data_IF_587332907225
#
_entry.id   IF_587332907225
#
_cell.length_a   1.000
_cell.length_b   1.000
_cell.length_c   1.000
_cell.angle_alpha   90.00
_cell.angle_beta   90.00
_cell.angle_gamma   90.00
#
_symmetry.space_group_name_H-M   'P 1'
#
loop_
_entity.id
_entity.type
_entity.pdbx_description
1 polymer ?
#
# COMPACT_ATOMS: atom_id res chain seq x y z
N UNK A 1 -31.06 -16.64 9.35
CA UNK A 1 -29.77 -17.32 8.89
C UNK A 1 -28.90 -16.50 8.66
N UNK A 2 -27.68 -15.96 9.34
CA UNK A 2 -26.34 -15.15 9.03
C UNK A 2 -25.89 -16.10 8.16
N UNK A 3 -25.93 -15.57 6.65
CA UNK A 3 -25.56 -16.22 5.83
C UNK A 3 -24.32 -15.38 6.00
N UNK A 4 -22.70 -15.85 6.72
CA UNK A 4 -21.68 -15.84 6.27
C UNK A 4 -21.04 -15.85 4.69
N UNK A 5 -20.83 -14.75 4.08
CA UNK A 5 -20.58 -14.67 2.41
C UNK A 5 -18.70 -14.95 2.44
N UNK A 6 -18.35 -15.59 2.24
CA UNK A 6 -16.97 -15.93 1.82
C UNK A 6 -16.45 -14.69 0.98
N UNK A 7 -15.12 -14.04 1.37
CA UNK A 7 -14.38 -13.12 0.98
C UNK A 7 -12.87 -12.95 0.98
N UNK A 8 -12.28 -12.32 -0.32
CA UNK A 8 -10.96 -12.48 -0.30
C UNK A 8 -10.85 -11.07 0.81
N UNK A 9 -9.79 -11.42 1.67
CA UNK A 9 -9.28 -10.41 1.95
C UNK A 9 -7.33 -9.85 1.31
N UNK A 10 -7.45 -8.74 1.28
CA UNK A 10 -5.88 -8.40 0.47
C UNK A 10 -5.28 -6.61 1.28
N UNK A 11 -4.29 -7.06 1.77
CA UNK A 11 -4.04 -5.86 2.81
C UNK A 11 -2.25 -5.72 2.22
N UNK A 12 -2.01 -4.82 0.98
CA UNK A 12 -1.05 -3.79 1.32
C UNK A 12 -0.42 -3.43 2.26
N UNK A 13 0.59 -3.37 2.93
CA UNK A 13 1.24 -2.78 4.45
C UNK A 13 2.55 -2.22 3.89
N UNK A 14 3.28 -0.52 4.34
CA UNK A 14 4.21 0.11 3.76
C UNK A 14 5.12 -0.64 5.09
N UNK A 15 6.26 -1.25 5.22
CA UNK A 15 6.98 -1.67 6.03
C UNK A 15 7.95 -0.49 6.29
N UNK A 16 8.18 -0.15 7.49
CA UNK A 16 9.24 1.07 7.80
C UNK A 16 8.22 2.22 7.96
N UNK A 17 7.17 2.26 8.25
CA UNK A 17 6.34 3.43 8.35
C UNK A 17 6.75 4.07 9.69
N UNK A 18 6.48 3.35 10.99
CA UNK A 18 6.66 4.40 12.62
C UNK A 18 8.19 5.13 12.27
N UNK A 19 9.37 4.21 11.95
CA UNK A 19 9.80 4.96 11.88
C UNK A 19 10.37 6.68 11.17
N UNK A 20 9.88 6.56 9.88
CA UNK A 20 9.64 7.19 8.75
C UNK A 20 8.20 8.49 9.70
N UNK A 21 7.83 8.34 10.43
CA UNK A 21 6.24 9.22 10.43
C UNK A 21 6.80 9.65 12.42
N UNK A 22 7.65 9.36 12.99
CA UNK A 22 8.12 9.46 14.22
C UNK A 22 9.50 10.42 14.27
N UNK A 23 10.48 10.22 12.74
CA UNK A 23 12.00 10.31 12.96
C UNK A 23 11.69 11.82 11.73
N UNK A 24 10.58 12.52 11.42
CA UNK A 24 10.20 13.54 10.60
C UNK A 24 9.81 14.98 10.78
N UNK A 25 9.45 15.91 10.35
CA UNK A 25 8.45 16.58 9.86
C UNK A 25 7.29 15.87 9.40
N UNK A 26 6.15 15.84 10.87
CA UNK A 26 5.13 15.18 10.72
C UNK A 26 4.55 15.02 9.32
N UNK A 27 3.99 16.83 9.00
CA UNK A 27 3.74 17.24 8.02
C UNK A 27 3.95 16.53 6.23
N UNK A 28 5.23 16.29 6.28
CA UNK A 28 5.86 15.54 4.84
C UNK A 28 5.66 14.20 4.94
N UNK A 29 6.15 13.93 6.00
CA UNK A 29 5.61 12.07 6.35
C UNK A 29 4.54 11.49 5.77
N UNK A 30 3.54 12.18 6.19
CA UNK A 30 1.87 12.06 5.59
C UNK A 30 1.88 12.35 4.68
N UNK A 31 2.31 13.41 3.97
CA UNK A 31 2.08 13.32 2.56
C UNK A 31 2.35 13.14 1.51
N UNK A 32 3.95 12.47 1.81
CA UNK A 32 4.80 11.05 1.05
C UNK A 32 3.64 9.60 1.32
N UNK A 33 3.48 9.61 2.85
CA UNK A 33 2.51 8.30 2.61
C UNK A 33 1.36 8.32 1.88
N UNK A 34 0.39 9.55 1.78
CA UNK A 34 -0.87 9.59 0.92
C UNK A 34 -0.54 9.38 -0.39
N UNK A 35 0.72 10.04 -1.05
CA UNK A 35 0.91 9.54 -2.33
C UNK A 35 1.28 7.98 -2.86
N UNK A 36 2.07 7.77 -1.89
CA UNK A 36 2.56 6.21 -1.78
C UNK A 36 1.09 5.33 -1.63
N UNK A 37 0.19 5.68 -0.62
CA UNK A 37 -1.12 4.91 -0.63
C UNK A 37 -1.96 4.79 -1.72
N UNK A 38 -2.13 6.38 -2.22
CA UNK A 38 -2.85 6.52 -3.72
C UNK A 38 -2.31 5.73 -5.13
N UNK A 39 -1.21 5.27 -4.80
CA UNK A 39 -0.71 4.68 -5.88
C UNK A 39 -0.61 3.10 -5.81
N UNK A 40 -0.89 2.68 -4.03
CA UNK A 40 -1.04 1.38 -3.67
C UNK A 40 -2.54 1.29 -4.39
N UNK A 41 -3.75 2.20 -4.36
CA UNK A 41 -5.42 2.10 -4.56
C UNK A 41 -5.05 2.31 -5.95
N UNK A 42 -4.57 2.83 -6.47
CA UNK A 42 -4.48 3.67 -8.64
C UNK A 42 -4.21 2.33 -8.88
N UNK A 43 -3.32 0.87 -8.12
CA UNK A 43 -2.52 0.50 -8.47
C UNK A 43 -3.52 -0.91 -8.61
N UNK A 44 -4.33 -1.00 -8.05
CA UNK A 44 -5.54 -1.91 -8.07
C UNK A 44 -6.47 -2.78 -9.64
N UNK A 45 -6.24 -3.35 -9.96
CA UNK A 45 -6.67 -4.00 -11.69
C UNK A 45 -7.61 -5.21 -11.44
N UNK A 46 -7.63 -5.92 -10.29
CA UNK A 46 -8.51 -7.02 -10.06
C UNK A 46 -9.82 -6.95 -9.54
N UNK A 47 -10.74 -5.32 -9.11
CA UNK A 47 -11.67 -4.80 -9.06
C UNK A 47 -12.00 -5.65 -7.35
N UNK A 48 -10.86 -5.47 -6.78
CA UNK A 48 -11.32 -4.87 -5.39
C UNK A 48 -11.66 -3.92 -4.52
N UNK A 49 -12.20 -4.23 -3.64
CA UNK A 49 -13.08 -2.73 -3.03
C UNK A 49 -12.27 -2.14 -1.69
N UNK A 50 -11.76 -1.27 -2.08
CA UNK A 50 -10.80 -0.41 -0.63
C UNK A 50 -12.31 -0.45 0.51
N UNK A 51 -11.92 -1.15 1.39
CA UNK A 51 -13.10 -1.33 2.83
C UNK A 51 -12.25 -0.25 3.79
N UNK A 52 -10.74 -0.12 3.87
CA UNK A 52 -10.13 1.20 5.03
C UNK A 52 -9.13 1.37 4.44
N UNK A 53 -8.49 2.52 5.08
CA UNK A 53 -6.87 2.48 4.92
C UNK A 53 -6.34 3.15 6.34
N UNK A 54 -5.40 2.48 6.80
CA UNK A 54 -4.94 2.43 8.32
C UNK A 54 -3.75 2.90 8.36
N UNK A 55 -3.28 4.46 8.87
CA UNK A 55 -1.77 4.55 8.56
C UNK A 55 -1.37 4.32 7.39
N UNK A 56 -0.34 3.51 7.38
CA UNK A 56 0.28 2.84 6.66
C UNK A 56 -0.43 1.67 5.33
N UNK A 57 -1.48 1.13 5.66
CA UNK A 57 -2.03 -0.22 5.18
C UNK A 57 -3.24 0.36 3.93
N UNK A 58 -3.52 -0.33 3.52
CA UNK A 58 -5.08 -0.14 2.87
C UNK A 58 -5.38 -1.61 3.03
N UNK A 59 -6.40 -1.64 3.40
CA UNK A 59 -7.21 -2.84 3.08
C UNK A 59 -8.35 -3.26 2.03
N UNK A 60 -8.23 -4.09 1.13
CA UNK A 60 -8.83 -4.38 0.36
C UNK A 60 -9.80 -5.41 0.65
N UNK A 61 -10.75 -5.60 -0.66
CA UNK A 61 -12.16 -7.15 -0.19
C UNK A 61 -12.38 -7.17 -1.42
N UNK A 62 -12.93 -8.39 -1.38
CA UNK A 62 -14.20 -8.98 -2.62
C UNK A 62 -14.79 -10.07 -2.11
N UNK A 63 -16.34 -10.12 -1.96
CA UNK A 63 -17.14 -10.85 -1.95
C UNK A 63 -17.20 -12.18 -2.64
N UNK A 64 -17.46 -13.59 -2.28
CA UNK A 64 -17.82 -14.25 -3.46
C UNK A 64 -16.66 -15.15 -3.42
N UNK A 65 -16.54 -15.67 -5.18
CA UNK A 65 -15.18 -16.64 -4.78
C UNK A 65 -13.79 -16.09 -4.96
N UNK A 66 -13.13 -17.41 -4.46
CA UNK A 66 -11.80 -16.90 -4.22
C UNK A 66 -10.97 -16.28 -5.65
N UNK A 67 -10.31 -15.00 -5.32
CA UNK A 67 -9.72 -14.63 -6.20
C UNK A 67 -8.48 -15.66 -6.42
N UNK A 68 -7.89 -16.36 -7.62
CA UNK A 68 -7.29 -16.77 -8.88
C UNK A 68 -5.51 -16.28 -8.18
N UNK A 69 -4.86 -17.20 -7.28
CA UNK A 69 -4.10 -16.87 -6.36
C UNK A 69 -2.39 -16.14 -7.70
N UNK A 70 -3.04 -16.58 -8.76
CA UNK A 70 -1.87 -16.25 -10.00
C UNK A 70 -2.44 -14.50 -10.27
N UNK A 71 -3.47 -14.24 -10.12
CA UNK A 71 -3.85 -12.89 -10.02
C UNK A 71 -3.63 -12.08 -9.02
N UNK A 72 -3.96 -12.18 -7.60
CA UNK A 72 -3.44 -12.17 -6.47
C UNK A 72 -1.84 -11.15 -6.53
N UNK A 73 -1.22 -12.41 -7.37
CA UNK A 73 0.02 -12.42 -7.30
C UNK A 73 0.63 -11.25 -8.09
N UNK A 74 0.04 -10.85 -9.29
CA UNK A 74 0.33 -10.24 -10.73
C UNK A 74 -0.10 -8.96 -10.24
N UNK A 75 -0.88 -8.63 -9.53
CA UNK A 75 -1.68 -7.57 -8.65
C UNK A 75 -0.37 -7.12 -7.82
N UNK A 76 0.22 -8.03 -6.93
CA UNK A 76 1.02 -7.90 -6.06
C UNK A 76 2.62 -7.00 -6.84
N UNK A 77 2.89 -7.78 -7.65
CA UNK A 77 3.68 -7.27 -8.47
C UNK A 77 3.54 -6.17 -9.39
N UNK A 78 2.34 -5.84 -9.71
CA UNK A 78 1.79 -4.62 -10.63
C UNK A 78 2.41 -3.63 -9.13
N UNK A 79 1.29 -3.68 -8.11
CA UNK A 79 1.37 -2.60 -7.10
C UNK A 79 2.91 -2.10 -6.54
N UNK A 80 3.71 -3.17 -6.16
CA UNK A 80 5.02 -3.15 -5.87
C UNK A 80 6.10 -2.18 -6.71
N UNK A 81 5.90 -2.91 -8.68
CA UNK A 81 6.85 -2.15 -9.32
C UNK A 81 6.32 -0.70 -9.15
N UNK A 82 5.03 0.04 -9.27
CA UNK A 82 4.38 1.08 -9.16
C UNK A 82 4.92 2.15 -7.57
N UNK A 83 4.34 1.31 -6.70
CA UNK A 83 5.27 2.12 -5.40
C UNK A 83 6.51 2.11 -5.48
N UNK A 84 7.39 1.26 -5.96
CA UNK A 84 9.13 1.45 -6.04
C UNK A 84 8.90 2.52 -7.19
N UNK A 85 8.36 3.07 -8.27
CA UNK A 85 8.63 3.77 -9.18
C UNK A 85 7.80 5.55 -8.37
N UNK A 86 7.06 5.38 -7.89
CA UNK A 86 6.41 6.46 -6.82
C UNK A 86 7.67 6.69 -5.95
N UNK A 87 8.53 5.83 -5.25
CA UNK A 87 9.40 6.22 -4.21
C UNK A 87 10.64 6.80 -5.26
N UNK A 88 11.07 6.43 -6.07
CA UNK A 88 11.73 6.93 -6.77
C UNK A 88 11.74 8.10 -7.23
N UNK A 89 10.81 8.72 -7.75
CA UNK A 89 9.78 9.93 -8.18
C UNK A 89 9.99 10.84 -7.23
N UNK A 90 9.75 10.45 -6.11
CA UNK A 90 9.69 11.00 -5.06
C UNK A 90 11.14 11.63 -4.54
N UNK A 91 11.95 11.06 -4.56
CA UNK A 91 13.89 10.79 -4.66
C UNK A 91 14.01 11.98 -5.49
N UNK A 92 13.49 11.70 -6.84
CA UNK A 92 14.59 12.50 -7.73
C UNK A 92 13.68 14.39 -7.48
N UNK A 93 12.55 14.30 -7.54
CA UNK A 93 11.90 15.77 -7.32
C UNK A 93 12.42 16.32 -5.96
N UNK A 94 13.19 15.57 -4.78
CA UNK A 94 13.49 16.34 -3.81
C UNK A 94 14.19 17.89 -4.10
N UNK A 95 13.15 18.49 -3.47
CA UNK A 95 13.50 20.35 -3.27
C UNK A 95 14.47 20.14 -1.80
N UNK A 96 14.08 19.51 -0.55
CA UNK A 96 14.47 19.61 0.32
C UNK A 96 15.16 18.61 1.19
N UNK A 97 16.22 18.69 1.81
CA UNK A 97 17.23 17.63 2.71
C UNK A 97 17.09 17.28 3.88
N UNK A 98 15.56 17.06 4.04
CA UNK A 98 14.82 16.49 5.45
C UNK A 98 15.28 14.99 5.33
N UNK A 99 15.47 14.72 7.09
CA UNK A 99 15.26 13.51 7.11
C UNK A 99 14.13 12.47 6.35
N UNK A 100 13.07 13.21 6.20
CA UNK A 100 11.93 12.33 5.55
C UNK A 100 11.62 12.13 4.48
N UNK A 101 12.84 12.91 3.35
CA UNK A 101 12.59 12.35 2.20
C UNK A 101 14.15 11.42 2.19
N UNK A 102 15.47 11.68 3.17
CA UNK A 102 16.29 10.97 2.68
C UNK A 102 15.72 9.36 3.37
N UNK A 103 15.60 9.13 4.03
CA UNK A 103 14.81 7.91 4.61
C UNK A 103 13.41 6.89 3.47
N UNK A 104 12.78 7.72 2.93
CA UNK A 104 11.49 6.94 1.71
C UNK A 104 12.38 5.84 1.12
N UNK A 105 13.77 5.90 0.74
CA UNK A 105 14.18 4.79 0.46
C UNK A 105 14.28 3.24 0.86
N UNK A 106 14.02 3.36 2.20
CA UNK A 106 14.21 2.41 3.32
C UNK A 106 12.58 1.52 3.06
N UNK A 107 11.40 2.45 2.73
CA UNK A 107 10.15 1.66 3.31
C UNK A 107 9.92 0.70 1.94
N UNK A 108 9.57 -0.29 2.63
CA UNK A 108 9.52 -1.57 1.67
C UNK A 108 7.97 -1.52 1.79
N UNK A 109 7.55 -2.67 0.98
CA UNK A 109 5.88 -3.35 0.94
C UNK A 109 5.68 -4.75 1.03
N UNK A 110 4.93 -5.15 2.05
CA UNK A 110 4.74 -6.33 2.20
C UNK A 110 2.78 -6.60 2.11
N UNK A 111 2.48 -7.91 1.93
CA UNK A 111 1.35 -8.44 1.22
C UNK A 111 0.81 -9.10 2.51
N UNK A 112 -0.33 -9.34 2.59
CA UNK A 112 -1.41 -10.66 3.50
C UNK A 112 -2.60 -10.68 2.74
N UNK A 113 -2.78 -11.90 2.37
CA UNK A 113 -3.69 -12.29 1.41
C UNK A 113 -4.82 -13.42 2.50
N UNK A 114 -5.86 -13.36 2.92
CA UNK A 114 -6.81 -13.96 3.47
C UNK A 114 -7.82 -14.92 2.47
N UNK A 115 -8.67 -15.62 2.78
CA UNK A 115 -9.95 -16.12 1.81
C UNK A 115 -10.42 -17.53 3.24
N UNK A 116 -11.57 -16.90 3.31
CA UNK A 116 -12.22 -17.80 4.42
C UNK A 116 -13.50 -18.96 3.22
#
# INVERSE_FOLDING_TARGET
MNNTESANIYIPDISGFSNFVNEIEILHGQEITGELLEEIIDSNEIGLEVSEIEGDAVLFFKIGEPVPVNQIYEQSVNILKRFNRKKKEIQEKRICRCNACSSVKSLKLKFILHYD
#
